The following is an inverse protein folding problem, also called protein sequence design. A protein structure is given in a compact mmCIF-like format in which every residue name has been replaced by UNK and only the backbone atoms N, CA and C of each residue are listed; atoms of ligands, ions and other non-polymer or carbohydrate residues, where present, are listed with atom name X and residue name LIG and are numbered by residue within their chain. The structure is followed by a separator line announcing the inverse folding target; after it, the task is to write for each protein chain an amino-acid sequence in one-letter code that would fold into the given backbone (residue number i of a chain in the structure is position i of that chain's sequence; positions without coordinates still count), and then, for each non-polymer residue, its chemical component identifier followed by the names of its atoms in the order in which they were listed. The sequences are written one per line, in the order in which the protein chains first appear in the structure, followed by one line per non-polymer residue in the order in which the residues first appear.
data_IF_431215300019
#
_entry.id   IF_431215300019
#
_cell.length_a   1.000
_cell.length_b   1.000
_cell.length_c   1.000
_cell.angle_alpha   90.00
_cell.angle_beta   90.00
_cell.angle_gamma   90.00
#
_symmetry.space_group_name_H-M   'P 1'
#
loop_
_entity.id
_entity.type
_entity.pdbx_description
1 polymer ?
#
# COMPACT_ATOMS: atom_id res chain seq x y z
N UNK A 1 48.29 26.31 -69.44
CA UNK A 1 47.20 26.43 -68.63
C UNK A 1 46.86 25.18 -67.46
N UNK A 2 47.03 26.27 -66.74
CA UNK A 2 46.62 24.84 -65.25
C UNK A 2 45.31 25.88 -64.12
N UNK A 3 44.72 25.70 -63.98
CA UNK A 3 43.37 26.29 -62.93
C UNK A 3 43.99 26.21 -61.45
N UNK A 4 43.90 27.10 -60.84
CA UNK A 4 44.07 26.64 -59.55
C UNK A 4 42.42 27.04 -58.98
N UNK A 5 42.23 26.13 -58.30
CA UNK A 5 40.60 25.84 -57.92
C UNK A 5 41.32 25.89 -56.21
N UNK A 6 40.83 26.80 -55.34
CA UNK A 6 40.17 27.42 -54.39
C UNK A 6 39.21 26.66 -53.64
N UNK A 7 39.58 26.17 -52.67
CA UNK A 7 38.27 25.32 -52.18
C UNK A 7 38.41 26.16 -50.59
N UNK A 8 36.91 27.10 -51.10
CA UNK A 8 36.03 27.45 -49.73
C UNK A 8 35.98 26.52 -48.79
N UNK A 9 36.61 26.90 -48.12
CA UNK A 9 36.25 26.20 -46.38
C UNK A 9 34.88 26.46 -45.70
N UNK A 10 34.03 25.81 -45.69
CA UNK A 10 32.64 25.87 -45.06
C UNK A 10 32.62 25.73 -43.98
N UNK A 11 33.25 26.65 -43.20
CA UNK A 11 32.94 27.08 -41.82
C UNK A 11 31.29 26.25 -40.73
N UNK A 12 30.63 25.34 -40.55
CA UNK A 12 29.90 25.11 -39.89
C UNK A 12 29.53 25.56 -39.00
N UNK A 13 28.95 26.80 -38.36
CA UNK A 13 28.82 26.97 -36.97
C UNK A 13 27.95 25.83 -36.49
N UNK A 14 28.73 25.31 -35.22
CA UNK A 14 27.61 24.11 -34.85
C UNK A 14 27.02 25.19 -33.92
N UNK A 15 25.20 24.76 -33.72
CA UNK A 15 24.32 24.99 -33.03
C UNK A 15 24.88 24.84 -31.04
N UNK A 16 24.39 25.91 -30.86
CA UNK A 16 24.65 25.21 -29.38
C UNK A 16 23.48 24.09 -29.12
N UNK A 17 23.83 23.01 -28.70
CA UNK A 17 23.42 21.49 -28.09
C UNK A 17 22.17 22.48 -27.57
N UNK A 18 20.95 22.76 -27.21
CA UNK A 18 19.93 22.76 -26.57
C UNK A 18 20.25 21.91 -25.31
N UNK A 19 20.08 22.54 -24.30
CA UNK A 19 20.54 22.20 -23.00
C UNK A 19 19.21 21.09 -22.81
N UNK A 20 19.33 19.62 -22.21
CA UNK A 20 18.14 18.88 -21.79
C UNK A 20 17.47 19.35 -20.85
N UNK A 21 16.34 19.27 -21.05
CA UNK A 21 15.46 19.92 -19.87
C UNK A 21 15.60 19.11 -18.41
N UNK A 22 16.42 19.93 -17.77
CA UNK A 22 16.68 19.26 -16.20
C UNK A 22 15.63 18.22 -15.93
N UNK A 23 15.65 17.41 -15.68
CA UNK A 23 14.44 16.21 -15.01
C UNK A 23 14.18 16.79 -13.70
N UNK A 24 12.52 16.96 -13.38
CA UNK A 24 12.51 17.61 -12.41
C UNK A 24 12.72 16.86 -10.82
N UNK A 25 12.84 16.95 -9.86
CA UNK A 25 13.22 16.45 -9.13
C UNK A 25 12.05 15.09 -8.12
N UNK A 26 12.47 14.12 -8.06
CA UNK A 26 11.83 13.01 -7.27
C UNK A 26 12.44 12.65 -6.00
N UNK A 27 11.26 11.78 -5.41
CA UNK A 27 11.48 11.42 -4.02
C UNK A 27 12.31 10.65 -4.34
N UNK A 28 13.36 10.80 -3.81
CA UNK A 28 14.80 9.98 -3.64
C UNK A 28 14.05 8.41 -3.00
N UNK A 29 14.66 7.04 -3.91
CA UNK A 29 14.64 5.53 -4.57
C UNK A 29 13.95 4.67 -2.66
N UNK A 30 14.72 5.46 -1.84
CA UNK A 30 15.12 4.56 -0.62
C UNK A 30 13.59 5.33 0.12
N UNK A 31 13.59 6.61 0.31
CA UNK A 31 11.84 7.11 0.86
C UNK A 31 11.16 6.40 0.67
N UNK A 32 11.04 6.41 -1.09
CA UNK A 32 9.87 5.24 -2.09
C UNK A 32 10.14 3.51 -1.40
N UNK A 33 11.12 2.98 -1.33
CA UNK A 33 11.09 1.62 -0.85
C UNK A 33 10.84 1.48 0.57
N UNK A 34 11.18 2.43 1.49
CA UNK A 34 11.01 2.44 2.64
C UNK A 34 9.35 2.79 2.87
N UNK A 35 9.11 3.39 2.79
CA UNK A 35 7.74 4.22 3.21
C UNK A 35 6.55 3.72 2.20
N UNK A 36 6.43 3.11 1.25
CA UNK A 36 5.15 2.52 0.33
C UNK A 36 4.84 1.29 1.16
N UNK A 37 4.13 1.45 0.97
CA UNK A 37 2.68 0.33 1.85
C UNK A 37 1.69 0.82 2.81
N UNK A 38 1.34 0.10 3.59
CA UNK A 38 0.41 0.09 4.63
C UNK A 38 1.09 -0.39 5.74
N UNK A 39 0.84 1.01 7.09
CA UNK A 39 1.20 0.55 8.30
C UNK A 39 0.37 1.25 9.16
N UNK A 40 0.44 -0.19 10.49
CA UNK A 40 -0.83 0.29 11.74
C UNK A 40 0.19 0.96 12.67
N UNK A 41 -0.20 2.12 13.35
CA UNK A 41 0.41 2.88 13.92
C UNK A 41 -0.06 3.26 15.24
N UNK A 42 0.24 2.92 16.29
CA UNK A 42 -0.10 3.06 18.18
C UNK A 42 0.75 4.03 18.63
N UNK A 43 0.46 4.81 19.59
CA UNK A 43 1.24 6.05 20.66
C UNK A 43 0.16 6.46 21.32
N UNK A 44 0.48 7.76 21.89
CA UNK A 44 -0.09 8.46 22.92
C UNK A 44 0.56 10.18 22.14
N UNK A 45 -0.92 10.80 22.70
CA UNK A 45 -0.87 12.45 22.39
C UNK A 45 0.40 12.86 23.99
N UNK A 46 0.69 14.12 23.86
CA UNK A 46 1.78 14.39 25.20
C UNK A 46 0.91 14.22 26.50
N UNK A 47 -0.69 14.78 25.86
CA UNK A 47 -1.06 14.33 27.07
C UNK A 47 -1.54 12.64 28.21
N UNK A 48 -0.97 11.62 27.36
CA UNK A 48 -0.97 10.28 27.30
C UNK A 48 -2.01 9.82 27.29
N UNK A 49 -3.29 10.80 26.05
CA UNK A 49 -4.37 9.50 25.60
C UNK A 49 -3.71 9.04 24.55
N UNK A 50 -4.19 7.48 24.79
CA UNK A 50 -4.03 7.03 23.02
C UNK A 50 -4.81 7.96 21.89
N UNK A 51 -3.38 6.95 21.12
CA UNK A 51 -4.13 6.94 19.50
C UNK A 51 -3.41 5.78 18.53
N UNK A 52 -4.59 5.68 17.88
CA UNK A 52 -4.30 4.68 16.83
C UNK A 52 -4.52 4.97 15.43
N UNK A 53 -3.97 4.49 14.47
CA UNK A 53 -3.61 5.49 13.25
C UNK A 53 -3.47 4.27 12.32
N UNK A 54 -4.42 4.34 10.98
CA UNK A 54 -3.72 3.70 9.80
C UNK A 54 -3.26 4.77 8.93
N UNK A 55 -1.20 4.37 8.38
CA UNK A 55 -1.09 4.70 7.50
C UNK A 55 -0.38 4.47 6.19
N UNK A 56 -0.84 5.09 4.90
CA UNK A 56 -0.10 4.43 4.06
C UNK A 56 0.29 5.39 2.89
N UNK A 57 1.21 4.68 2.47
CA UNK A 57 1.91 5.42 0.96
C UNK A 57 2.46 4.78 -0.41
N UNK A 58 1.94 5.76 -1.56
CA UNK A 58 1.88 5.03 -2.90
C UNK A 58 2.56 6.02 -3.68
N UNK A 59 3.65 5.20 -4.62
CA UNK A 59 3.92 6.31 -5.89
C UNK A 59 2.90 6.76 -6.25
N UNK A 60 3.16 7.88 -7.26
CA UNK A 60 2.11 8.43 -8.07
C UNK A 60 2.91 9.49 -8.41
N UNK A 61 2.14 9.93 -9.55
CA UNK A 61 2.78 11.02 -10.94
C UNK A 61 3.86 10.81 -11.56
N UNK A 62 3.74 8.97 -12.53
CA UNK A 62 4.48 8.45 -12.78
C UNK A 62 6.46 8.10 -11.66
N UNK A 63 5.42 7.81 -10.39
CA UNK A 63 6.62 7.73 -9.34
C UNK A 63 7.24 8.91 -9.06
N UNK A 64 7.15 10.29 -9.51
CA UNK A 64 7.79 11.44 -9.11
C UNK A 64 7.74 12.15 -7.96
N UNK A 65 6.47 11.61 -7.09
CA UNK A 65 6.15 11.58 -6.18
C UNK A 65 5.19 10.42 -5.01
N UNK A 66 5.42 10.90 -4.03
CA UNK A 66 4.66 9.60 -2.88
C UNK A 66 3.64 10.15 -2.18
N UNK A 67 2.52 9.85 -3.03
CA UNK A 67 1.11 10.17 -2.15
C UNK A 67 1.08 9.46 -0.77
N UNK A 68 0.39 9.96 0.25
CA UNK A 68 0.32 9.26 1.38
C UNK A 68 -1.21 9.66 2.29
N UNK A 69 -1.30 9.09 3.20
CA UNK A 69 -2.82 8.69 3.50
C UNK A 69 -2.47 8.68 5.54
N UNK A 70 -3.30 9.40 5.93
CA UNK A 70 -2.91 9.11 7.71
C UNK A 70 -4.59 8.89 8.05
N UNK A 71 -5.18 8.02 8.52
CA UNK A 71 -6.42 8.37 8.97
C UNK A 71 -6.74 7.65 10.62
N UNK A 72 -6.39 8.80 11.58
CA UNK A 72 -6.86 7.58 13.20
C UNK A 72 -8.36 7.20 13.42
N UNK A 73 -8.05 6.23 14.02
CA UNK A 73 -8.58 5.37 14.39
C UNK A 73 -9.88 5.80 15.44
N UNK A 74 -11.35 5.42 15.37
CA UNK A 74 -11.85 5.33 16.52
C UNK A 74 -11.69 5.58 17.40
N UNK A 75 -11.93 6.11 18.98
CA UNK A 75 -12.57 7.47 19.04
C UNK A 75 -12.12 8.96 18.07
N UNK A 76 -10.81 9.23 17.67
CA UNK A 76 -10.48 9.85 17.05
C UNK A 76 -10.74 9.77 15.67
N UNK A 77 -11.28 11.47 14.72
CA UNK A 77 -11.48 11.16 13.72
C UNK A 77 -10.37 11.99 12.86
N UNK A 78 -9.46 12.10 12.92
CA UNK A 78 -8.50 12.94 11.98
C UNK A 78 -8.07 12.16 11.01
N UNK A 79 -8.13 12.80 9.65
CA UNK A 79 -7.81 12.23 8.47
C UNK A 79 -7.13 13.15 7.66
N UNK A 80 -5.58 12.82 6.83
CA UNK A 80 -5.20 13.65 6.30
C UNK A 80 -4.87 12.95 5.03
N UNK A 81 -4.25 13.63 4.32
CA UNK A 81 -3.71 13.46 2.83
C UNK A 81 -2.21 14.43 2.96
N UNK A 82 -1.27 13.56 2.17
CA UNK A 82 -0.26 14.21 2.14
C UNK A 82 0.55 13.59 0.96
N UNK A 83 1.00 14.62 0.18
CA UNK A 83 2.24 14.06 -1.02
C UNK A 83 3.56 14.68 -0.95
N UNK A 84 4.70 13.55 -0.93
CA UNK A 84 5.63 14.37 -1.22
C UNK A 84 6.29 14.50 -1.89
N UNK A 85 7.62 15.34 -2.74
CA UNK A 85 7.92 15.70 -3.84
C UNK A 85 9.83 15.82 -3.60
N UNK A 86 10.53 15.50 -4.45
CA UNK A 86 11.69 16.00 -4.71
C UNK A 86 11.97 17.31 -4.85
N UNK A 87 12.64 18.13 -3.74
CA UNK A 87 12.93 19.44 -3.97
C UNK A 87 14.85 19.75 -4.80
N UNK A 88 14.80 21.07 -5.78
CA UNK A 88 16.03 21.14 -6.39
C UNK A 88 17.21 20.97 -5.94
N UNK A 89 17.61 21.18 -3.90
CA UNK A 89 18.36 21.01 -3.15
C UNK A 89 18.32 19.22 -2.94
N UNK A 90 17.87 18.32 -2.75
CA UNK A 90 17.66 16.81 -2.82
C UNK A 90 17.16 16.90 -1.66
N UNK A 91 16.44 18.17 -1.25
CA UNK A 91 15.41 17.73 0.37
C UNK A 91 14.26 17.09 -0.66
N UNK A 92 12.67 17.28 0.47
CA UNK A 92 11.97 16.91 0.29
C UNK A 92 10.93 17.84 0.49
N UNK A 93 9.78 18.23 -0.22
CA UNK A 93 8.49 19.26 -0.02
C UNK A 93 7.31 18.29 0.43
N UNK A 94 6.82 18.80 1.20
CA UNK A 94 5.48 18.08 1.30
C UNK A 94 4.09 19.26 1.39
N UNK A 95 2.79 18.68 0.61
CA UNK A 95 1.75 18.98 0.40
C UNK A 95 0.75 18.45 1.36
N UNK A 96 0.34 19.00 2.46
CA UNK A 96 -0.83 18.39 3.15
C UNK A 96 -2.01 18.99 3.23
N UNK A 97 -3.01 18.14 3.35
CA UNK A 97 -4.60 18.34 3.48
C UNK A 97 -5.54 17.39 4.28
N UNK A 98 -6.33 18.33 5.32
CA UNK A 98 -6.87 17.21 6.47
C UNK A 98 -8.49 17.48 6.49
N UNK A 99 -8.95 16.71 7.46
CA UNK A 99 -10.64 17.13 7.32
C UNK A 99 -10.73 17.56 8.43
N UNK A 100 -10.03 18.46 8.93
CA UNK A 100 -10.21 19.91 10.01
C UNK A 100 -9.75 21.21 9.44
N UNK A 101 -9.55 21.11 8.56
CA UNK A 101 -9.71 22.23 7.17
C UNK A 101 -8.79 23.27 7.06
N UNK A 102 -7.43 22.11 7.50
CA UNK A 102 -5.48 22.19 7.55
C UNK A 102 -5.35 21.87 5.90
N UNK A 103 -4.20 23.11 5.29
CA UNK A 103 -4.09 23.07 3.68
C UNK A 103 -2.59 23.77 4.55
N UNK A 104 -1.69 22.94 3.93
CA UNK A 104 -0.08 23.26 4.65
C UNK A 104 0.64 23.02 3.85
N UNK A 105 1.90 23.47 3.87
CA UNK A 105 3.15 22.97 2.84
C UNK A 105 4.42 22.55 4.12
N UNK A 106 5.46 21.55 3.69
CA UNK A 106 6.41 21.58 4.45
C UNK A 106 7.71 21.13 3.95
N UNK A 107 8.83 21.54 4.23
CA UNK A 107 10.23 20.70 3.95
C UNK A 107 10.72 19.96 4.73
N UNK A 108 11.77 19.30 3.95
CA UNK A 108 12.76 18.45 4.44
C UNK A 108 14.33 17.96 4.04
N UNK A 109 15.02 18.34 4.67
CA UNK A 109 16.24 17.73 4.29
C UNK A 109 16.42 16.60 3.86
N UNK A 110 17.17 16.24 3.10
CA UNK A 110 17.42 15.28 2.58
C UNK A 110 17.38 14.27 3.92
N UNK A 111 16.59 12.89 3.33
CA UNK A 111 17.01 11.57 4.29
C UNK A 111 18.24 11.27 4.37
N UNK A 112 18.51 11.68 5.91
CA UNK A 112 20.10 10.84 6.54
C UNK A 112 20.09 10.29 7.43
N UNK A 113 20.66 8.72 7.94
CA UNK A 113 20.28 8.39 8.97
C UNK A 113 19.14 8.21 9.77
N UNK A 114 18.43 7.65 8.63
CA UNK A 114 16.80 7.16 8.80
C UNK A 114 16.02 8.21 9.45
N UNK A 115 16.16 9.35 9.40
CA UNK A 115 15.25 10.47 10.22
C UNK A 115 14.79 11.37 8.96
N UNK A 116 13.69 11.45 9.04
CA UNK A 116 13.19 12.37 7.13
C UNK A 116 12.06 13.58 8.40
N UNK A 117 12.42 14.66 8.70
CA UNK A 117 11.70 15.70 9.47
C UNK A 117 11.36 17.10 8.44
N UNK A 118 9.95 16.69 8.45
CA UNK A 118 9.09 17.83 8.00
C UNK A 118 8.72 19.16 8.79
N UNK A 119 9.22 20.07 8.30
CA UNK A 119 8.72 21.61 9.32
C UNK A 119 7.96 22.03 8.26
N UNK A 120 7.16 23.37 8.47
CA UNK A 120 6.27 24.24 7.98
C UNK A 120 7.01 24.73 7.00
N UNK A 121 6.66 25.28 5.70
CA UNK A 121 6.99 25.97 4.95
C UNK A 121 6.99 27.55 4.72
N UNK A 122 7.10 28.12 6.36
CA UNK A 122 6.93 29.67 6.73
C UNK A 122 7.77 29.22 7.92
N UNK A 123 8.71 30.26 7.61
CA UNK A 123 9.28 31.21 9.12
C UNK A 123 8.31 32.39 10.31
N UNK A 124 7.00 32.65 9.47
CA UNK A 124 5.95 33.49 10.24
C UNK A 124 5.01 32.60 11.10
N UNK A 125 4.79 33.06 12.47
CA UNK A 125 3.60 32.64 13.01
C UNK A 125 3.89 31.01 13.65
N UNK A 126 3.04 29.97 14.04
CA UNK A 126 3.14 29.19 14.84
C UNK A 126 3.59 27.97 14.05
N UNK A 127 4.41 27.01 13.95
CA UNK A 127 5.15 26.32 13.29
C UNK A 127 4.89 24.78 13.83
N UNK A 128 5.33 23.43 12.46
CA UNK A 128 4.60 22.20 13.05
C UNK A 128 5.70 21.53 12.27
N UNK A 129 5.90 20.21 13.17
CA UNK A 129 6.88 19.38 12.63
C UNK A 129 6.96 17.92 12.86
N UNK A 130 6.76 17.11 11.52
CA UNK A 130 6.46 16.09 11.51
C UNK A 130 8.21 15.36 11.84
N UNK A 131 8.18 13.92 12.25
CA UNK A 131 9.77 13.75 11.96
C UNK A 131 9.30 12.05 12.17
N UNK A 132 9.62 11.26 11.10
CA UNK A 132 9.64 9.93 10.84
C UNK A 132 11.38 9.59 11.34
N UNK A 133 11.49 8.47 11.60
CA UNK A 133 12.65 7.21 12.47
C UNK A 133 12.03 6.39 12.08
N UNK A 134 13.16 5.75 11.21
CA UNK A 134 13.56 4.17 11.15
C UNK A 134 13.67 3.90 12.30
N UNK A 135 13.14 2.73 12.53
CA UNK A 135 13.66 2.00 13.56
C UNK A 135 14.13 0.58 13.10
N UNK A 136 12.96 -0.01 12.51
CA UNK A 136 13.93 -0.87 11.11
C UNK A 136 13.47 -1.01 10.01
N UNK A 137 13.86 -2.34 9.39
CA UNK A 137 13.14 -2.32 8.33
C UNK A 137 11.45 -2.02 7.92
N UNK A 138 10.39 -2.50 8.85
CA UNK A 138 9.20 -2.59 8.87
C UNK A 138 8.82 -2.06 10.03
N UNK A 139 9.56 -1.04 10.74
CA UNK A 139 8.99 0.19 12.02
C UNK A 139 9.39 1.07 11.00
N UNK A 140 8.79 2.25 11.73
CA UNK A 140 9.40 3.92 11.82
C UNK A 140 8.92 4.02 13.10
N UNK A 141 9.12 5.54 13.55
CA UNK A 141 8.19 6.18 14.93
C UNK A 141 8.15 7.40 13.91
N UNK A 142 6.80 7.98 14.00
CA UNK A 142 6.51 9.56 13.72
C UNK A 142 6.17 10.07 14.59
N UNK A 143 6.82 11.24 15.30
CA UNK A 143 6.53 12.35 15.86
C UNK A 143 5.54 14.30 15.39
N UNK A 144 5.06 14.19 16.12
CA UNK A 144 4.00 15.71 15.68
C UNK A 144 4.68 16.27 16.59
N UNK A 145 5.05 17.61 16.59
CA UNK A 145 5.72 18.53 17.51
C UNK A 145 5.57 20.23 16.63
N UNK A 146 4.60 20.50 18.09
CA UNK A 146 4.23 22.48 17.52
C UNK A 146 5.45 23.44 18.40
N UNK A 147 5.78 24.38 17.40
CA UNK A 147 6.35 25.74 17.93
C UNK A 147 5.75 27.17 17.77
N UNK A 148 6.06 27.90 18.58
CA UNK A 148 5.53 29.44 18.31
C UNK A 148 6.69 30.09 17.80
N UNK A 149 7.70 30.01 18.34
CA UNK A 149 9.30 30.74 17.83
C UNK A 149 9.72 29.89 16.85
N UNK A 150 9.31 28.62 16.72
CA UNK A 150 10.51 27.52 15.48
C UNK A 150 11.78 27.05 16.30
N UNK A 151 11.97 27.36 17.55
CA UNK A 151 12.78 26.74 18.44
C UNK A 151 12.93 25.96 19.51
N UNK A 152 11.67 26.41 20.16
CA UNK A 152 10.86 25.64 21.51
C UNK A 152 9.67 24.67 20.61
N UNK A 153 10.27 23.02 21.04
CA UNK A 153 9.18 22.64 19.92
C UNK A 153 8.18 21.49 21.21
N UNK A 154 6.92 21.75 21.78
CA UNK A 154 6.44 21.12 22.17
C UNK A 154 5.51 19.78 21.28
N UNK A 155 5.80 18.30 22.42
CA UNK A 155 5.09 17.56 21.72
C UNK A 155 3.87 17.44 21.39
N UNK A 156 3.28 17.20 20.22
CA UNK A 156 1.76 16.71 19.90
C UNK A 156 1.45 15.52 20.35
N UNK A 157 2.11 14.82 19.80
CA UNK A 157 1.78 13.13 19.54
C UNK A 157 3.12 12.24 18.93
N UNK A 158 3.06 11.13 19.28
CA UNK A 158 3.95 10.25 19.57
C UNK A 158 3.20 8.81 18.93
N UNK A 159 3.72 8.19 17.40
CA UNK A 159 2.99 7.12 16.76
C UNK A 159 4.47 5.93 17.09
N UNK A 160 3.87 4.74 16.69
CA UNK A 160 5.01 3.89 16.57
C UNK A 160 4.28 2.98 15.21
N UNK A 161 4.66 3.08 14.19
CA UNK A 161 3.97 2.83 13.08
C UNK A 161 5.06 1.19 12.62
N UNK A 162 4.02 0.24 11.99
CA UNK A 162 4.37 -1.10 11.89
C UNK A 162 3.59 -1.29 10.69
N UNK A 163 4.69 -2.05 9.45
CA UNK A 163 3.88 -2.30 8.45
C UNK A 163 3.49 -3.44 8.17
N UNK A 164 1.95 -3.20 7.41
CA UNK A 164 1.19 -4.21 7.49
C UNK A 164 1.36 -5.45 6.60
N UNK A 165 1.87 -6.54 7.30
CA UNK A 165 2.16 -8.06 6.37
C UNK A 165 0.83 -8.44 5.75
N UNK A 166 0.88 -7.95 4.40
CA UNK A 166 -0.24 -7.80 3.42
C UNK A 166 -0.39 -9.66 3.17
N UNK A 167 0.68 -10.40 2.75
CA UNK A 167 0.97 -12.01 2.41
C UNK A 167 0.49 -12.53 3.88
N UNK A 168 0.85 -12.14 4.89
CA UNK A 168 -0.16 -13.16 6.53
C UNK A 168 -1.32 -12.69 6.60
N UNK A 169 -1.83 -11.04 6.05
CA UNK A 169 -3.46 -11.46 6.31
C UNK A 169 -4.18 -11.95 5.29
N UNK A 170 -3.65 -11.94 3.78
CA UNK A 170 -4.65 -12.77 3.14
C UNK A 170 -4.23 -13.97 3.11
N UNK A 171 -3.32 -15.01 3.64
CA UNK A 171 -3.18 -16.46 4.10
C UNK A 171 -4.14 -16.68 5.13
N UNK A 172 -4.31 -15.50 6.39
CA UNK A 172 -5.08 -15.64 7.43
C UNK A 172 -6.86 -16.00 7.09
N UNK A 173 -6.31 -14.85 5.10
CA UNK A 173 -7.85 -15.02 4.60
C UNK A 173 -8.76 -16.28 4.66
N UNK A 174 -7.47 -17.34 3.84
CA UNK A 174 -7.39 -18.51 2.99
C UNK A 174 -7.82 -19.55 4.52
N UNK A 175 -6.80 -19.24 5.55
CA UNK A 175 -7.33 -20.42 6.49
C UNK A 175 -8.42 -19.83 7.08
N UNK A 176 -9.20 -18.97 7.29
CA UNK A 176 -10.39 -19.04 7.65
C UNK A 176 -11.72 -19.63 6.96
N UNK A 177 -11.04 -19.60 5.52
CA UNK A 177 -11.89 -20.21 4.39
C UNK A 177 -12.17 -22.14 4.75
N UNK A 178 -10.78 -22.43 4.80
CA UNK A 178 -10.81 -23.79 4.99
C UNK A 178 -11.47 -24.30 6.60
N UNK A 179 -11.07 -23.61 7.41
CA UNK A 179 -11.76 -23.52 8.80
C UNK A 179 -13.51 -23.68 8.69
N UNK A 180 -13.83 -22.30 7.64
CA UNK A 180 -15.41 -22.68 7.83
C UNK A 180 -15.83 -23.80 6.97
N UNK A 181 -14.82 -24.19 5.93
CA UNK A 181 -15.12 -25.33 5.34
C UNK A 181 -15.13 -26.34 5.96
N UNK A 182 -14.36 -26.64 6.83
CA UNK A 182 -14.40 -28.11 8.11
C UNK A 182 -15.61 -28.14 9.15
N UNK A 183 -15.91 -26.91 9.35
CA UNK A 183 -17.51 -26.65 10.36
C UNK A 183 -18.42 -26.49 9.31
N UNK A 184 -18.27 -26.86 8.28
CA UNK A 184 -19.43 -26.24 7.58
C UNK A 184 -20.30 -25.39 7.44
N UNK A 185 -19.59 -24.37 7.87
CA UNK A 185 -19.87 -22.62 7.61
C UNK A 185 -19.35 -21.66 6.56
N UNK A 186 -20.65 -22.53 5.65
CA UNK A 186 -20.89 -21.37 4.32
C UNK A 186 -20.45 -20.27 3.73
N UNK A 187 -21.00 -19.58 5.08
CA UNK A 187 -21.03 -17.77 5.13
C UNK A 187 -19.16 -17.93 5.68
N UNK A 188 -18.85 -18.36 6.82
CA UNK A 188 -17.25 -17.84 6.69
C UNK A 188 -16.56 -18.47 5.67
N UNK A 189 -16.98 -19.09 4.61
CA UNK A 189 -15.99 -19.94 3.51
C UNK A 189 -16.36 -18.53 2.55
N UNK A 190 -17.41 -18.05 2.35
CA UNK A 190 -17.85 -17.02 1.45
C UNK A 190 -17.53 -15.59 1.93
N UNK A 191 -17.18 -15.04 3.03
CA UNK A 191 -16.49 -13.92 3.81
C UNK A 191 -15.19 -13.84 3.21
N UNK A 192 -14.54 -14.59 2.32
CA UNK A 192 -13.48 -14.62 1.44
C UNK A 192 -13.89 -13.73 0.08
N UNK A 193 -14.80 -13.43 -0.25
CA UNK A 193 -15.49 -13.01 -1.96
C UNK A 193 -15.54 -11.71 -1.24
N UNK A 194 -15.53 -10.42 -2.14
CA UNK A 194 -16.59 -8.98 -2.57
C UNK A 194 -17.83 -9.83 -3.00
N UNK A 195 -18.95 -8.88 -2.81
CA UNK A 195 -20.25 -9.21 -2.95
C UNK A 195 -20.27 -9.39 -5.56
N UNK A 196 -19.04 -8.65 -5.60
CA UNK A 196 -19.14 -8.91 -7.01
C UNK A 196 -17.75 -9.72 -7.43
N UNK A 197 -17.97 -11.41 -6.74
CA UNK A 197 -16.33 -11.40 -7.33
C UNK A 197 -16.82 -12.21 -8.27
N UNK A 198 -16.11 -12.74 -9.16
CA UNK A 198 -15.95 -13.81 -10.45
C UNK A 198 -15.59 -15.39 -9.98
N UNK A 199 -15.98 -16.26 -10.51
CA UNK A 199 -15.24 -17.68 -10.03
C UNK A 199 -15.57 -18.39 -11.41
N UNK A 200 -14.51 -18.55 -12.25
CA UNK A 200 -13.89 -19.71 -13.06
C UNK A 200 -14.77 -21.22 -13.07
N UNK A 201 -15.86 -21.36 -13.16
CA UNK A 201 -16.75 -22.83 -13.63
C UNK A 201 -16.21 -22.90 -14.87
N UNK A 202 -16.82 -24.82 -15.06
CA UNK A 202 -16.44 -25.58 -16.22
C UNK A 202 -17.27 -24.80 -17.56
N UNK A 203 -18.07 -24.04 -16.71
CA UNK A 203 -19.24 -23.82 -18.14
C UNK A 203 -19.07 -21.57 -18.40
N UNK A 204 -17.59 -21.15 -17.99
CA UNK A 204 -17.33 -20.23 -17.88
C UNK A 204 -17.08 -19.24 -16.34
N UNK A 205 -17.27 -17.77 -16.56
CA UNK A 205 -17.36 -17.14 -15.35
C UNK A 205 -18.57 -17.24 -14.63
N UNK A 206 -18.95 -17.48 -13.20
CA UNK A 206 -19.68 -17.14 -12.45
C UNK A 206 -19.64 -15.71 -12.12
N UNK A 207 -20.38 -15.02 -11.62
CA UNK A 207 -20.49 -13.63 -11.16
C UNK A 207 -21.35 -13.70 -9.88
N UNK A 208 -20.65 -12.78 -8.91
CA UNK A 208 -21.50 -12.49 -7.66
C UNK A 208 -20.94 -13.47 -6.96
N UNK A 209 -21.36 -13.18 -5.02
CA UNK A 209 -20.97 -14.36 -4.18
C UNK A 209 -22.66 -15.50 -4.19
N UNK A 210 -23.71 -14.53 -5.00
CA UNK A 210 -24.70 -16.17 -4.82
C UNK A 210 -24.50 -16.83 -5.45
N UNK A 211 -24.08 -16.48 -7.10
CA UNK A 211 -23.55 -17.66 -7.74
C UNK A 211 -22.51 -18.73 -7.38
N UNK A 212 -21.31 -18.20 -6.51
CA UNK A 212 -20.55 -18.96 -6.13
C UNK A 212 -21.09 -19.75 -4.82
N UNK A 213 -21.83 -19.55 -4.19
CA UNK A 213 -22.70 -20.13 -2.61
C UNK A 213 -23.37 -21.13 -3.87
N UNK A 214 -24.19 -20.81 -4.83
CA UNK A 214 -25.21 -21.87 -5.14
C UNK A 214 -24.28 -23.18 -5.85
N UNK A 215 -23.04 -22.86 -6.14
CA UNK A 215 -21.63 -23.52 -6.74
C UNK A 215 -21.57 -24.69 -5.56
N UNK A 216 -21.13 -23.93 -4.49
CA UNK A 216 -20.55 -24.73 -3.63
C UNK A 216 -21.55 -25.40 -2.98
N UNK A 217 -23.18 -25.06 -2.90
CA UNK A 217 -23.65 -25.55 -2.35
C UNK A 217 -24.20 -27.05 -3.27
N UNK A 218 -24.36 -27.06 -4.52
CA UNK A 218 -24.28 -28.04 -5.33
C UNK A 218 -23.55 -28.84 -5.14
N UNK A 219 -22.42 -28.18 -5.29
CA UNK A 219 -21.25 -29.47 -5.44
C UNK A 219 -20.62 -30.03 -4.02
N UNK A 220 -20.38 -29.13 -3.06
CA UNK A 220 -19.72 -29.91 -1.63
C UNK A 220 -20.36 -29.80 -0.26
N UNK A 221 -21.51 -28.49 -0.21
CA UNK A 221 -22.50 -28.87 1.11
C UNK A 221 -24.12 -29.51 0.61
N UNK A 222 -23.76 -30.64 -0.67
CA UNK A 222 -25.50 -30.73 -0.32
C UNK A 222 -26.12 -31.80 0.65
N UNK A 223 -25.27 -32.09 1.57
CA UNK A 223 -25.68 -32.49 3.23
C UNK A 223 -25.34 -31.47 3.92
N UNK A 224 -25.61 -30.40 3.49
CA UNK A 224 -25.36 -29.38 4.85
C UNK A 224 -24.00 -29.09 4.96
N UNK A 225 -22.98 -30.00 4.96
CA UNK A 225 -21.74 -29.59 4.99
C UNK A 225 -20.75 -30.74 3.89
N UNK A 226 -19.36 -30.29 3.60
CA UNK A 226 -18.73 -30.84 3.11
C UNK A 226 -18.09 -32.49 3.91
N UNK A 227 -17.84 -33.41 2.92
CA UNK A 227 -17.19 -34.68 3.15
C UNK A 227 -16.25 -35.12 3.95
N UNK A 228 -14.81 -33.71 3.03
CA UNK A 228 -13.86 -33.81 2.95
C UNK A 228 -13.29 -32.96 3.87
N UNK A 229 -12.45 -32.90 4.41
CA UNK A 229 -11.67 -31.48 4.97
C UNK A 229 -10.81 -30.76 4.21
N UNK A 230 -10.51 -29.41 4.14
CA UNK A 230 -9.73 -28.55 3.44
C UNK A 230 -8.55 -27.92 4.18
N UNK A 231 -7.85 -27.93 3.50
CA UNK A 231 -6.24 -27.19 3.61
C UNK A 231 -5.83 -26.63 2.75
N UNK A 232 -4.72 -25.83 2.94
CA UNK A 232 -4.10 -24.99 1.17
C UNK A 232 -2.62 -25.60 1.46
N UNK A 233 -2.02 -25.78 0.62
CA UNK A 233 -0.81 -25.62 0.59
C UNK A 233 0.39 -25.00 -0.73
N UNK A 234 1.34 -24.52 -0.90
CA UNK A 234 1.77 -23.78 -1.86
C UNK A 234 1.89 -22.92 -2.21
N UNK A 235 1.12 -22.03 -0.97
CA UNK A 235 0.55 -20.39 -1.05
C UNK A 235 1.88 -19.54 -1.71
N UNK A 236 1.47 -18.79 -2.25
CA UNK A 236 2.39 -17.61 -3.14
C UNK A 236 1.44 -16.37 -2.73
N UNK A 237 1.79 -15.47 -2.29
CA UNK A 237 1.18 -14.38 -2.73
C UNK A 237 2.33 -13.16 -3.34
N UNK A 238 2.00 -12.39 -4.40
CA UNK A 238 2.56 -11.82 -5.18
C UNK A 238 1.13 -10.25 -5.37
N UNK A 239 2.27 -9.28 -4.55
CA UNK A 239 1.44 -7.77 -4.40
C UNK A 239 1.42 -7.49 -6.49
N UNK A 240 0.44 -6.39 -6.28
CA UNK A 240 0.30 -6.09 -7.60
C UNK A 240 -0.18 -4.75 -7.71
N UNK A 241 0.23 -4.07 -6.84
CA UNK A 241 0.06 -2.53 -6.17
C UNK A 241 -0.30 -2.66 -4.84
N UNK A 242 -0.57 -1.20 -4.36
CA UNK A 242 -1.14 -1.30 -2.50
C UNK A 242 -1.81 -1.95 -2.46
N UNK A 243 -2.93 -2.14 -3.13
CA UNK A 243 -4.22 -2.46 -2.84
C UNK A 243 -5.28 -3.71 -3.57
N UNK A 244 -4.22 -4.09 -4.53
CA UNK A 244 -4.34 -5.86 -4.98
C UNK A 244 -3.49 -6.95 -4.94
N UNK A 245 -3.28 -7.96 -4.57
CA UNK A 245 -2.49 -9.15 -5.20
C UNK A 245 -3.15 -10.26 -5.73
N UNK A 246 -2.26 -10.77 -6.38
CA UNK A 246 -2.34 -12.43 -7.14
C UNK A 246 -1.95 -13.71 -5.97
N UNK A 247 -2.87 -14.53 -6.10
CA UNK A 247 -2.66 -15.56 -5.06
C UNK A 247 -2.40 -16.67 -5.84
N UNK A 248 -1.62 -17.40 -5.76
CA UNK A 248 -1.49 -19.14 -6.53
C UNK A 248 -1.18 -20.29 -5.07
N UNK A 249 -1.83 -20.92 -5.42
CA UNK A 249 -2.20 -22.17 -3.96
C UNK A 249 -2.40 -23.69 -5.02
N UNK A 250 -2.36 -24.65 -4.11
CA UNK A 250 -2.66 -25.99 -4.42
C UNK A 250 -4.16 -26.37 -2.68
N UNK A 251 -5.63 -26.22 -3.51
CA UNK A 251 -5.84 -27.02 -2.15
C UNK A 251 -5.78 -28.25 -2.24
N UNK A 252 -6.37 -29.05 -1.28
CA UNK A 252 -6.22 -30.21 -0.74
C UNK A 252 -7.09 -30.87 0.14
N UNK A 253 -8.24 -31.58 -0.30
CA UNK A 253 -9.19 -32.22 0.55
C UNK A 253 -9.07 -33.76 0.69
N UNK A 254 -9.19 -33.84 1.94
CA UNK A 254 -8.78 -35.36 2.26
C UNK A 254 -9.84 -35.87 3.05
N UNK A 255 -10.38 -37.05 3.98
CA UNK A 255 -10.88 -37.69 4.61
C UNK A 255 -11.95 -38.19 3.95
N UNK A 256 -13.06 -38.64 5.06
CA UNK A 256 -14.35 -38.70 4.31
C UNK A 256 -14.72 -40.01 3.82
N UNK A 257 -13.90 -40.55 4.07
CA UNK A 257 -14.42 -41.91 3.12
C UNK A 257 -14.33 -41.77 1.46
N UNK A 258 -13.30 -40.79 1.06
CA UNK A 258 -13.39 -40.56 -0.40
C UNK A 258 -11.69 -40.82 -0.31
N UNK A 259 -11.04 -40.91 -1.72
CA UNK A 259 -10.03 -40.55 -2.31
C UNK A 259 -9.43 -39.28 -1.87
N UNK A 260 -8.34 -39.16 -1.58
CA UNK A 260 -7.75 -37.26 -1.53
C UNK A 260 -7.73 -37.04 -2.99
N UNK A 261 -7.93 -35.29 -2.99
CA UNK A 261 -8.33 -34.46 -3.97
C UNK A 261 -7.32 -33.68 -3.98
N UNK A 262 -6.72 -32.86 -5.31
CA UNK A 262 -5.98 -32.18 -5.43
C UNK A 262 -6.44 -30.97 -6.38
N UNK A 263 -5.97 -29.84 -6.32
CA UNK A 263 -6.13 -28.53 -7.31
C UNK A 263 -5.64 -27.31 -7.33
N UNK A 264 -4.52 -26.61 -8.25
CA UNK A 264 -3.92 -25.69 -8.46
C UNK A 264 -5.21 -24.73 -8.55
N UNK A 265 -5.23 -23.38 -7.42
CA UNK A 265 -5.88 -22.36 -7.83
C UNK A 265 -5.09 -21.05 -8.04
N UNK A 266 -6.03 -19.95 -8.66
CA UNK A 266 -5.26 -18.48 -8.80
C UNK A 266 -6.10 -17.86 -8.39
N UNK A 267 -6.06 -16.92 -7.30
CA UNK A 267 -7.26 -16.25 -7.02
C UNK A 267 -6.77 -14.74 -7.22
N UNK A 268 -6.93 -13.64 -7.40
CA UNK A 268 -6.67 -12.19 -7.64
C UNK A 268 -7.95 -11.51 -6.31
N UNK A 269 -7.14 -10.39 -5.38
CA UNK A 269 -7.61 -9.76 -4.00
C UNK A 269 -7.55 -8.55 -4.45
N UNK A 270 -8.25 -7.76 -3.48
CA UNK A 270 -8.46 -6.64 -3.42
C UNK A 270 -8.48 -6.25 -1.86
N UNK A 271 -7.70 -5.22 -1.23
CA UNK A 271 -8.04 -4.65 -0.23
C UNK A 271 -9.36 -3.92 0.13
N UNK A 272 -10.09 -4.07 0.99
CA UNK A 272 -11.23 -3.44 0.95
C UNK A 272 -11.28 -2.80 2.51
N UNK A 273 -12.14 -1.70 2.87
CA UNK A 273 -12.46 -1.66 4.24
C UNK A 273 -12.23 -2.87 5.33
N UNK A 274 -13.02 -4.03 5.06
CA UNK A 274 -13.37 -4.99 5.66
C UNK A 274 -12.36 -6.07 5.89
N UNK A 275 -10.71 -5.74 5.28
CA UNK A 275 -9.28 -6.42 4.88
C UNK A 275 -9.56 -6.56 3.17
N UNK A 276 -8.86 -8.07 3.23
CA UNK A 276 -8.46 -8.54 1.81
C UNK A 276 -9.37 -9.44 1.22
N UNK A 277 -10.09 -9.08 0.38
CA UNK A 277 -10.96 -10.10 -0.32
C UNK A 277 -10.83 -10.59 -1.54
N UNK A 278 -11.18 -11.40 -2.24
CA UNK A 278 -11.04 -12.60 -3.52
C UNK A 278 -11.89 -11.50 -4.16
N UNK A 279 -11.47 -11.10 -5.34
CA UNK A 279 -12.23 -10.56 -6.62
C UNK A 279 -12.46 -11.35 -7.65
N UNK A 280 -11.33 -12.52 -7.58
CA UNK A 280 -11.60 -13.38 -8.75
C UNK A 280 -11.23 -15.08 -8.53
N UNK A 281 -11.75 -15.50 -8.56
CA UNK A 281 -10.81 -16.90 -8.05
C UNK A 281 -11.13 -18.11 -9.53
N UNK A 282 -9.68 -19.04 -9.71
CA UNK A 282 -9.58 -20.31 -10.68
C UNK A 282 -9.11 -21.01 -10.21
N UNK A 283 -10.07 -21.92 -9.94
CA UNK A 283 -9.52 -23.33 -9.05
C UNK A 283 -10.32 -25.20 -9.59
#
# INVERSE_FOLDING_TARGET
MRRLLAAAACLAAASPAAAQPTRPPRVPSDVVAFFSGEWSCAGAFANGRPIESDISFAPTLDSAWLAGAHVDRAPNRFAARLQWGGDASGGLLSVLTDNFGGARRFRAAPWQGGTLAFTTDTTAGRRERFTYRRASDSTFRMTYEVSRDGQAWALGDSLTCRRVDDAAAIRAVLDSTAAGWNRGDLSRYLWAYVDTATSMGSNGPERGIAAIEAQMRAGFWRTGRPLQTLHYEHVVVRPLGTGHALVTGQFVLTGGGRPDRTGWFTTVWARTPAGWRMIHDHS
#
